data_IF_304784280434
#
_entry.id   IF_304784280434
#
_cell.length_a   1.000
_cell.length_b   1.000
_cell.length_c   1.000
_cell.angle_alpha   90.00
_cell.angle_beta   90.00
_cell.angle_gamma   90.00
#
_symmetry.space_group_name_H-M   'P 1'
#
loop_
_entity.id
_entity.type
_entity.pdbx_description
1 polymer ?
#
# COMPACT_ATOMS: atom_id res chain seq x y z
N UNK A 1 18.25 -19.76 8.54
CA UNK A 1 17.33 -18.70 8.41
C UNK A 1 15.85 -19.04 9.42
N UNK A 2 15.64 -18.88 10.29
CA UNK A 2 14.91 -18.70 11.10
C UNK A 2 13.44 -17.87 10.86
N UNK A 3 11.88 -18.42 9.90
CA UNK A 3 10.76 -17.82 9.60
C UNK A 3 10.40 -17.79 11.08
N UNK A 4 9.86 -16.34 11.36
CA UNK A 4 8.85 -15.63 12.32
C UNK A 4 7.56 -16.43 11.75
N UNK A 5 7.07 -17.46 12.45
CA UNK A 5 5.45 -17.85 12.34
C UNK A 5 5.16 -16.63 13.23
N UNK A 6 4.51 -15.50 12.42
CA UNK A 6 3.96 -14.89 13.26
C UNK A 6 2.38 -15.59 14.00
N UNK A 7 2.77 -15.60 15.31
CA UNK A 7 1.64 -15.91 16.23
C UNK A 7 0.27 -15.83 16.22
N UNK A 8 0.40 -14.11 16.30
CA UNK A 8 -0.38 -13.19 16.76
C UNK A 8 -1.41 -12.88 15.92
N UNK A 9 -2.84 -13.16 15.29
CA UNK A 9 -3.67 -12.50 14.61
C UNK A 9 -3.66 -11.01 14.39
N UNK A 10 -2.63 -9.99 15.20
CA UNK A 10 -2.90 -8.69 15.21
C UNK A 10 -1.96 -8.21 14.39
N UNK A 11 -2.62 -7.29 13.80
CA UNK A 11 -1.77 -6.23 12.96
C UNK A 11 -0.52 -5.77 13.79
N UNK A 12 0.80 -6.27 13.14
CA UNK A 12 1.90 -5.81 13.52
C UNK A 12 2.34 -3.61 13.41
N UNK A 13 1.48 -3.28 13.01
CA UNK A 13 1.43 -1.88 13.09
C UNK A 13 0.45 -1.26 13.91
N UNK A 14 -0.56 -2.11 13.99
CA UNK A 14 -1.59 -0.93 15.19
C UNK A 14 -1.51 -2.04 16.08
N UNK A 15 -1.37 -2.84 16.42
CA UNK A 15 -1.36 -3.96 17.45
C UNK A 15 -3.01 -4.16 18.03
N UNK A 16 -3.99 -3.80 17.81
CA UNK A 16 -5.50 -3.32 18.15
C UNK A 16 -6.57 -4.06 16.96
N UNK A 17 -5.86 -4.77 16.10
CA UNK A 17 -7.01 -5.55 15.13
C UNK A 17 -6.59 -6.32 14.86
N UNK A 18 -7.56 -7.74 14.28
CA UNK A 18 -7.00 -8.46 13.34
C UNK A 18 -6.16 -8.33 12.08
N UNK A 19 -5.20 -8.88 11.27
CA UNK A 19 -4.64 -8.32 10.44
C UNK A 19 -4.99 -9.58 9.40
N UNK A 20 -6.33 -8.49 8.61
CA UNK A 20 -6.37 -9.49 7.37
C UNK A 20 -6.12 -8.33 5.99
N UNK A 21 -6.55 -8.54 4.68
CA UNK A 21 -5.57 -8.26 3.82
C UNK A 21 -6.34 -6.90 3.77
N UNK A 22 -7.64 -6.79 3.84
CA UNK A 22 -7.92 -5.07 3.78
C UNK A 22 -7.36 -4.09 4.91
N UNK A 23 -7.33 -4.34 6.19
CA UNK A 23 -6.54 -4.15 6.92
C UNK A 23 -5.32 -3.62 7.10
N UNK A 24 -4.30 -4.80 6.73
CA UNK A 24 -2.91 -4.49 6.12
C UNK A 24 -2.64 -3.74 4.55
N UNK A 25 -4.18 -3.39 4.05
CA UNK A 25 -3.58 -2.69 2.96
C UNK A 25 -4.41 -0.84 3.12
N UNK A 26 -5.41 -0.66 3.87
CA UNK A 26 -6.00 0.51 3.64
C UNK A 26 -6.49 1.00 5.14
N UNK A 27 -7.28 0.03 6.05
CA UNK A 27 -7.86 0.76 6.92
C UNK A 27 -7.10 0.59 8.35
N UNK A 28 -5.92 0.23 8.46
CA UNK A 28 -4.82 -0.18 9.80
C UNK A 28 -4.69 1.68 9.91
N UNK A 29 -5.07 2.12 10.93
CA UNK A 29 -5.24 3.28 11.66
C UNK A 29 -3.38 4.14 11.13
N UNK A 30 -2.65 2.86 11.41
CA UNK A 30 -1.16 4.02 11.00
C UNK A 30 -0.88 4.02 9.60
N UNK A 31 -1.76 3.73 8.75
CA UNK A 31 -1.90 4.55 7.53
C UNK A 31 -2.95 5.16 6.89
N UNK A 32 -4.13 5.31 7.53
CA UNK A 32 -4.49 6.45 8.22
C UNK A 32 -4.18 8.24 7.65
N UNK A 33 -3.14 8.01 8.23
CA UNK A 33 -2.11 9.07 8.44
C UNK A 33 -1.37 9.22 6.98
N UNK A 34 -1.15 8.39 5.83
CA UNK A 34 -0.74 8.05 4.81
C UNK A 34 -2.07 8.42 3.42
N UNK A 35 -3.02 8.02 4.06
CA UNK A 35 -4.32 7.95 3.40
C UNK A 35 -4.84 9.38 2.70
N UNK A 36 -4.93 9.76 3.91
CA UNK A 36 -5.10 11.41 3.90
C UNK A 36 -4.37 12.47 3.58
N UNK A 37 -3.24 12.37 3.29
CA UNK A 37 -2.18 12.93 2.61
C UNK A 37 -2.67 12.70 1.38
N UNK A 38 -3.44 12.24 0.79
CA UNK A 38 -3.63 11.87 -1.09
C UNK A 38 -5.54 12.06 -1.24
N UNK A 39 -5.62 13.35 -1.42
CA UNK A 39 -7.45 13.27 -1.55
C UNK A 39 -8.42 12.64 -2.34
N UNK A 40 -7.41 12.06 -3.26
CA UNK A 40 -7.91 10.73 -4.24
C UNK A 40 -8.05 9.49 -3.27
N UNK A 41 -7.67 9.59 -2.65
CA UNK A 41 -7.69 7.81 -1.25
C UNK A 41 -8.76 8.26 -0.06
N UNK A 42 -8.54 9.27 0.23
CA UNK A 42 -9.35 9.94 1.98
C UNK A 42 -11.05 10.07 0.88
N UNK A 43 -11.71 9.21 0.66
CA UNK A 43 -12.84 8.89 0.35
C UNK A 43 -13.76 7.95 1.16
N UNK A 44 -15.21 8.33 0.93
CA UNK A 44 -15.80 7.24 2.26
C UNK A 44 -16.24 5.84 1.27
N UNK A 45 -16.24 6.01 0.25
CA UNK A 45 -16.24 5.03 -0.75
C UNK A 45 -15.07 3.81 -0.41
N UNK A 46 -13.90 4.03 -0.18
CA UNK A 46 -12.89 3.48 -0.10
C UNK A 46 -12.99 2.89 1.52
N UNK A 47 -13.26 4.02 2.35
CA UNK A 47 -13.40 3.47 3.80
C UNK A 47 -14.65 2.40 4.32
N UNK A 48 -15.73 2.38 3.50
CA UNK A 48 -16.39 1.48 3.02
C UNK A 48 -16.36 -0.37 3.01
N UNK A 49 -14.89 -0.17 2.11
CA UNK A 49 -14.93 -1.43 1.77
C UNK A 49 -14.16 -2.58 2.15
N UNK A 50 -14.83 -3.57 2.34
CA UNK A 50 -15.11 -4.83 3.40
C UNK A 50 -14.17 -6.14 2.69
N UNK A 51 -14.00 -5.80 1.48
CA UNK A 51 -13.11 -7.00 0.71
C UNK A 51 -11.83 -6.12 -0.47
N UNK A 52 -10.81 -7.09 -0.90
CA UNK A 52 -9.68 -6.50 -1.46
C UNK A 52 -10.59 -6.61 -3.01
N UNK A 53 -11.08 -6.90 -3.07
CA UNK A 53 -12.15 -7.10 -4.49
C UNK A 53 -12.82 -5.46 -4.50
N UNK A 54 -13.66 -5.13 -3.59
CA UNK A 54 -14.04 -3.60 -3.42
C UNK A 54 -13.11 -3.00 -3.43
N UNK A 55 -12.20 -2.91 -2.48
CA UNK A 55 -11.44 -1.62 -2.28
C UNK A 55 -10.44 -1.42 -3.76
N UNK A 56 -10.08 -2.83 -4.66
CA UNK A 56 -9.68 -1.98 -6.04
C UNK A 56 -11.00 -1.76 -6.71
N UNK A 57 -12.01 -2.22 -6.69
CA UNK A 57 -13.24 -1.83 -7.65
C UNK A 57 -13.37 -0.17 -7.59
N UNK A 58 -13.01 0.37 -5.92
CA UNK A 58 -13.79 1.53 -5.84
C UNK A 58 -12.21 2.64 -6.31
N UNK A 59 -11.35 2.27 -6.45
CA UNK A 59 -9.63 2.80 -6.74
C UNK A 59 -9.96 2.51 -8.68
N UNK A 60 -10.29 1.73 -9.28
CA UNK A 60 -10.35 1.52 -11.10
C UNK A 60 -11.60 2.35 -11.35
N UNK A 61 -12.50 2.05 -10.64
CA UNK A 61 -13.95 2.91 -10.99
C UNK A 61 -13.75 4.38 -10.96
N UNK A 62 -13.00 4.75 -10.19
CA UNK A 62 -13.10 6.14 -9.66
C UNK A 62 -11.74 7.17 -10.41
N UNK A 63 -11.16 6.20 -11.44
CA UNK A 63 -9.70 6.14 -11.94
C UNK A 63 -8.87 7.22 -10.57
N UNK A 64 -8.84 6.82 -9.55
CA UNK A 64 -7.89 7.31 -8.55
C UNK A 64 -6.69 6.56 -8.46
N UNK A 65 -5.95 7.27 -9.65
CA UNK A 65 -4.36 6.53 -10.04
C UNK A 65 -4.13 5.27 -9.61
N UNK A 66 -5.16 3.69 -10.10
CA UNK A 66 -5.08 2.82 -9.51
C UNK A 66 -3.51 1.85 -9.86
N UNK A 67 -2.57 3.05 -10.41
CA UNK A 67 -1.29 1.84 -10.53
C UNK A 67 -0.02 2.83 -9.30
N UNK A 68 -0.52 4.34 -9.01
CA UNK A 68 0.18 4.54 -7.88
C UNK A 68 -0.36 4.21 -6.32
N UNK A 69 -1.94 3.81 -6.70
CA UNK A 69 -2.52 3.22 -5.51
C UNK A 69 -1.67 1.41 -5.19
N UNK A 70 -1.46 0.91 -6.25
CA UNK A 70 -0.74 -0.29 -6.23
C UNK A 70 0.68 -0.13 -5.73
N UNK A 71 1.39 0.67 -6.46
CA UNK A 71 2.82 1.04 -6.25
C UNK A 71 3.11 0.89 -4.72
N UNK A 72 2.05 1.97 -3.93
CA UNK A 72 2.08 1.91 -2.62
C UNK A 72 1.41 0.90 -1.59
N UNK A 73 0.27 0.06 -2.13
CA UNK A 73 -0.38 -0.79 -1.39
C UNK A 73 0.75 -2.04 -1.34
N UNK A 74 1.68 -1.70 -2.48
CA UNK A 74 3.03 -2.96 -2.38
C UNK A 74 4.26 -2.31 -1.44
N UNK A 75 4.29 -1.34 -1.45
CA UNK A 75 5.37 -0.67 -0.62
C UNK A 75 5.27 -1.10 0.86
N UNK A 76 3.78 -0.11 0.96
CA UNK A 76 3.46 -0.68 2.53
C UNK A 76 3.32 -1.92 2.47
N UNK A 77 2.39 -3.22 1.94
CA UNK A 77 2.57 -4.20 2.47
C UNK A 77 4.11 -5.22 2.66
N UNK A 78 4.96 -4.74 1.83
CA UNK A 78 5.87 -5.04 1.51
C UNK A 78 7.00 -4.61 2.55
N UNK A 79 7.51 -3.77 2.88
CA UNK A 79 7.51 -3.16 3.90
C UNK A 79 7.29 -3.69 5.49
N UNK A 80 6.07 -4.34 5.56
CA UNK A 80 5.32 -4.75 6.68
C UNK A 80 5.96 -6.24 6.48
N UNK A 81 5.13 -6.92 5.84
CA UNK A 81 6.00 -8.13 5.86
C UNK A 81 7.50 -8.77 5.53
N UNK A 82 7.80 -8.33 4.65
CA UNK A 82 9.45 -8.64 4.69
C UNK A 82 10.76 -7.76 5.51
N UNK A 83 10.26 -6.76 6.45
CA UNK A 83 10.75 -5.82 6.93
C UNK A 83 10.41 -6.59 8.22
N UNK A 84 9.73 -6.90 8.99
CA UNK A 84 9.63 -8.03 10.01
C UNK A 84 9.57 -9.30 10.20
N UNK A 85 10.20 -10.21 8.69
CA UNK A 85 11.05 -11.00 8.70
C UNK A 85 12.35 -11.25 8.56
N UNK A 86 12.64 -10.11 7.67
CA UNK A 86 14.43 -9.82 8.14
C UNK A 86 14.64 -8.39 9.48
N UNK A 87 14.05 -8.63 10.70
CA UNK A 87 14.27 -8.09 11.78
C UNK A 87 14.86 -6.63 11.58
N UNK A 88 14.26 -5.67 10.07
CA UNK A 88 14.83 -4.28 9.94
C UNK A 88 13.52 -3.33 10.71
N UNK A 89 14.33 -2.24 10.94
CA UNK A 89 13.11 -1.11 11.55
C UNK A 89 12.05 -0.87 10.23
N UNK A 90 10.98 -0.52 10.58
CA UNK A 90 10.12 0.00 9.10
C UNK A 90 10.54 1.22 8.52
N UNK A 91 10.49 1.51 7.24
CA UNK A 91 10.88 2.79 7.17
C UNK A 91 9.55 3.42 6.62
N UNK A 92 9.66 4.52 6.95
CA UNK A 92 8.94 5.78 7.38
C UNK A 92 7.30 5.60 6.59
N UNK A 93 6.67 5.71 6.59
CA UNK A 93 5.27 5.82 5.39
C UNK A 93 5.55 6.76 5.11
N UNK A 94 6.08 8.20 5.20
CA UNK A 94 6.20 9.34 4.31
C UNK A 94 7.46 8.82 3.38
N UNK A 95 8.00 8.90 3.46
CA UNK A 95 9.81 7.72 2.98
C UNK A 95 8.98 6.99 1.51
N UNK A 96 7.84 5.79 2.54
CA UNK A 96 7.15 4.89 1.25
C UNK A 96 6.59 5.54 0.11
N UNK A 97 5.93 6.80 0.61
CA UNK A 97 4.92 7.06 -0.56
C UNK A 97 5.69 8.31 -1.55
N UNK A 98 6.81 8.66 -0.94
CA UNK A 98 7.85 9.53 -1.74
C UNK A 98 8.11 7.99 -2.86
N UNK A 99 9.02 7.19 -2.26
CA UNK A 99 9.73 6.24 -3.03
C UNK A 99 8.98 5.73 -3.95
N UNK A 100 7.35 5.12 -3.83
CA UNK A 100 6.58 4.65 -4.49
C UNK A 100 6.06 5.91 -5.69
N UNK A 101 5.75 7.05 -5.50
CA UNK A 101 5.85 7.71 -6.43
C UNK A 101 7.09 8.00 -7.65
N UNK A 102 8.75 8.20 -6.91
CA UNK A 102 9.40 7.55 -7.69
C UNK A 102 9.73 6.79 -8.56
N UNK A 103 9.59 5.51 -8.14
CA UNK A 103 9.49 4.19 -8.49
C UNK A 103 8.38 3.97 -9.56
N UNK A 104 7.03 4.54 -9.65
CA UNK A 104 6.13 4.78 -10.82
C UNK A 104 6.58 5.90 -11.80
N UNK A 105 7.25 6.61 -11.47
CA UNK A 105 8.12 8.06 -12.34
C UNK A 105 8.93 7.48 -13.39
N UNK A 106 9.74 6.26 -12.39
CA UNK A 106 10.74 5.86 -13.37
C UNK A 106 10.42 4.84 -14.15
N UNK A 107 9.81 4.22 -13.88
CA UNK A 107 8.47 3.23 -14.77
C UNK A 107 7.92 3.70 -15.51
N UNK A 108 7.06 4.83 -15.66
CA UNK A 108 6.57 5.77 -16.97
C UNK A 108 7.62 5.97 -17.50
N UNK A 109 8.77 7.15 -17.11
CA UNK A 109 9.72 7.01 -18.16
C UNK A 109 10.47 6.18 -18.92
N UNK A 110 10.60 4.95 -18.62
CA UNK A 110 10.96 4.18 -18.97
C UNK A 110 10.33 3.30 -20.34
N UNK A 111 9.35 3.41 -19.71
CA UNK A 111 8.11 2.95 -20.73
C UNK A 111 7.68 3.81 -21.71
N UNK A 112 7.42 5.06 -21.59
CA UNK A 112 7.50 6.12 -22.44
C UNK A 112 8.93 6.16 -23.84
N UNK A 113 10.25 6.00 -23.00
CA UNK A 113 11.05 5.71 -23.70
C UNK A 113 11.70 4.56 -24.35
N UNK A 114 10.61 3.54 -24.54
CA UNK A 114 9.90 2.29 -24.97
C UNK A 114 9.16 2.17 -26.35
N UNK A 115 8.53 3.40 -26.48
CA UNK A 115 7.17 3.17 -27.46
C UNK A 115 8.29 3.38 -28.82
N UNK A 116 8.16 2.07 -29.68
CA UNK A 116 8.54 2.55 -31.25
C UNK A 116 7.65 3.43 -32.07
N UNK A 117 7.96 4.52 -32.66
CA UNK A 117 7.23 4.84 -33.88
C UNK A 117 6.35 3.93 -34.51
N UNK A 118 4.84 3.63 -34.11
CA UNK A 118 4.43 2.86 -35.00
C UNK A 118 3.02 3.86 -35.93
#
# INVERSE_FOLDING_TARGET
MKRKIISEDLCEQCRKQKEDVVHALYHCQKLLDLWTKVDLWNHSSLQQTTSFIDLMGCVFADNRDPALFSMVAWAISWNQRNNLCLGKPAVSLGELLSQSKERLREFKLYNSSITPVG
#
